data_IF_740559580602
#
_entry.id   IF_740559580602
#
_cell.length_a   1.000
_cell.length_b   1.000
_cell.length_c   1.000
_cell.angle_alpha   90.00
_cell.angle_beta   90.00
_cell.angle_gamma   90.00
#
_symmetry.space_group_name_H-M   'P 1'
#
loop_
_entity.id
_entity.type
_entity.pdbx_description
1 polymer ?
#
# COMPACT_ATOMS: atom_id res chain seq x y z
N UNK A 1 -6.76 -20.59 13.98
CA UNK A 1 -7.65 -19.51 14.93
C UNK A 1 -6.84 -18.34 14.58
N UNK A 2 -5.75 -17.93 14.04
CA UNK A 2 -5.84 -16.90 12.90
C UNK A 2 -6.39 -17.10 11.52
N UNK A 3 -6.41 -17.73 11.27
CA UNK A 3 -7.30 -17.60 9.81
C UNK A 3 -8.39 -17.61 10.11
N UNK A 4 -9.30 -17.86 11.14
CA UNK A 4 -10.55 -17.33 11.32
C UNK A 4 -11.08 -15.93 11.68
N UNK A 5 -9.62 -15.38 12.03
CA UNK A 5 -10.55 -13.72 12.36
C UNK A 5 -10.30 -12.69 10.65
N UNK A 6 -10.23 -13.34 9.63
CA UNK A 6 -9.83 -12.64 8.64
C UNK A 6 -11.27 -12.56 7.51
N UNK A 7 -12.16 -13.59 7.94
CA UNK A 7 -13.76 -13.10 7.54
C UNK A 7 -14.39 -11.96 7.80
N UNK A 8 -14.26 -11.62 9.41
CA UNK A 8 -14.99 -10.54 10.16
C UNK A 8 -14.77 -9.29 9.71
N UNK A 9 -13.60 -8.54 9.23
CA UNK A 9 -13.56 -7.21 9.09
C UNK A 9 -13.68 -7.07 7.53
N UNK A 10 -14.98 -7.13 6.85
CA UNK A 10 -15.40 -6.86 5.66
C UNK A 10 -16.31 -5.85 5.77
N UNK A 11 -16.75 -5.21 6.56
CA UNK A 11 -17.95 -4.04 6.97
C UNK A 11 -17.48 -3.00 7.73
N UNK A 12 -16.40 -1.86 7.59
CA UNK A 12 -16.09 -0.89 7.84
C UNK A 12 -15.90 0.35 6.82
N UNK A 13 -16.14 1.23 6.66
CA UNK A 13 -16.07 1.94 5.86
C UNK A 13 -14.79 2.41 5.74
N UNK A 14 -14.46 3.41 4.79
CA UNK A 14 -13.19 4.04 4.41
C UNK A 14 -13.38 5.40 5.23
N UNK A 15 -11.65 5.39 5.78
CA UNK A 15 -11.95 6.58 6.53
C UNK A 15 -10.51 6.81 7.30
N UNK A 16 -9.82 7.62 6.64
CA UNK A 16 -8.51 8.23 6.92
C UNK A 16 -6.70 7.45 6.71
N UNK A 17 -6.34 8.16 5.86
CA UNK A 17 -5.05 8.42 5.50
C UNK A 17 -4.24 8.01 7.04
N UNK A 18 -4.49 8.03 8.41
CA UNK A 18 -3.51 8.41 8.98
C UNK A 18 -3.37 7.14 10.00
N UNK A 19 -2.63 6.35 10.68
CA UNK A 19 -2.23 5.09 10.51
C UNK A 19 -2.05 3.96 10.36
N UNK A 20 -1.56 3.65 8.74
CA UNK A 20 -1.13 2.39 7.88
C UNK A 20 -0.20 1.89 8.94
N UNK A 21 -0.38 1.04 9.72
CA UNK A 21 1.04 0.07 10.22
C UNK A 21 1.84 -1.03 9.41
N UNK A 22 3.10 -1.12 10.16
CA UNK A 22 4.35 -1.51 8.90
C UNK A 22 3.87 -2.75 7.83
N UNK A 23 2.75 -3.80 8.55
CA UNK A 23 2.14 -4.51 7.86
C UNK A 23 1.20 -4.46 6.75
N UNK A 24 0.62 -3.19 6.68
CA UNK A 24 -0.38 -2.59 5.67
C UNK A 24 0.35 -2.32 4.41
N UNK A 25 1.65 -2.37 4.10
CA UNK A 25 2.94 -2.01 3.25
C UNK A 25 2.79 -3.85 2.38
N UNK A 26 2.49 -4.55 3.40
CA UNK A 26 2.90 -6.43 2.97
C UNK A 26 1.48 -6.50 2.07
N UNK A 27 0.44 -6.39 2.85
CA UNK A 27 -1.04 -6.71 2.33
C UNK A 27 -1.27 -6.50 1.01
N UNK A 28 -1.05 -5.35 0.12
CA UNK A 28 -0.91 -5.26 -0.87
C UNK A 28 -0.30 -6.60 -2.21
N UNK A 29 0.66 -7.20 -1.61
CA UNK A 29 1.46 -7.99 -1.98
C UNK A 29 0.58 -9.24 -2.02
N UNK A 30 -0.15 -9.61 -1.04
CA UNK A 30 -1.23 -10.88 -0.79
C UNK A 30 -2.06 -10.63 -1.67
N UNK A 31 -2.71 -9.50 -1.69
CA UNK A 31 -3.79 -9.18 -3.02
C UNK A 31 -3.78 -9.24 -4.38
N UNK A 32 -2.30 -8.85 -4.57
CA UNK A 32 -1.96 -9.19 -6.08
C UNK A 32 -1.78 -10.80 -6.13
N UNK A 33 -1.08 -11.56 -5.23
CA UNK A 33 -0.87 -13.31 -5.32
C UNK A 33 -2.35 -13.81 -5.43
N UNK A 34 -3.79 -13.33 -4.37
CA UNK A 34 -4.87 -13.58 -4.52
C UNK A 34 -5.42 -13.53 -5.99
N UNK A 35 -5.49 -12.05 -6.92
CA UNK A 35 -5.80 -11.68 -7.64
C UNK A 35 -4.98 -12.60 -8.91
N UNK A 36 -3.40 -12.85 -8.78
CA UNK A 36 -3.05 -13.83 -9.76
C UNK A 36 -3.47 -15.16 -9.93
N UNK A 37 -3.13 -15.48 -8.75
CA UNK A 37 -4.42 -17.23 -8.76
C UNK A 37 -5.81 -17.26 -9.14
N UNK A 38 -7.11 -15.84 -8.75
CA UNK A 38 -8.04 -15.84 -9.82
C UNK A 38 -7.84 -15.47 -11.05
N UNK A 39 -6.96 -14.59 -11.64
CA UNK A 39 -6.78 -15.19 -12.73
C UNK A 39 -6.51 -16.00 -13.55
N UNK A 40 -5.55 -16.81 -12.75
CA UNK A 40 -4.97 -18.28 -13.54
C UNK A 40 -6.24 -19.11 -13.71
N UNK A 41 -6.67 -18.94 -12.86
CA UNK A 41 -8.45 -20.09 -12.34
C UNK A 41 -8.99 -19.69 -13.82
N UNK A 42 -9.30 -18.24 -14.35
CA UNK A 42 -9.70 -18.15 -15.52
C UNK A 42 -8.88 -18.28 -16.99
N UNK A 43 -8.18 -18.74 -17.09
CA UNK A 43 -7.11 -18.82 -18.16
C UNK A 43 -6.61 -18.51 -18.79
N UNK A 44 -6.33 -16.78 -18.06
CA UNK A 44 -5.96 -15.47 -18.35
C UNK A 44 -4.18 -15.33 -19.40
N UNK A 45 -4.08 -16.92 -19.37
CA UNK A 45 -2.60 -16.71 -20.04
C UNK A 45 -2.75 -16.97 -21.60
N UNK A 46 -3.85 -18.19 -21.87
CA UNK A 46 -4.00 -18.51 -22.77
C UNK A 46 -5.69 -17.60 -24.02
N UNK A 47 -6.03 -16.79 -22.96
CA UNK A 47 -6.84 -15.41 -23.75
C UNK A 47 -6.65 -14.45 -23.89
N UNK A 48 -5.23 -14.31 -22.83
CA UNK A 48 -5.09 -12.68 -23.03
C UNK A 48 -3.57 -12.91 -23.54
N UNK A 49 -2.48 -13.62 -22.83
CA UNK A 49 -1.46 -13.60 -23.15
C UNK A 49 -0.65 -14.01 -24.40
N UNK A 50 -1.49 -15.06 -25.00
CA UNK A 50 -0.65 -15.25 -26.01
C UNK A 50 -1.33 -14.59 -27.23
N UNK A 51 -3.08 -13.74 -26.88
CA UNK A 51 -3.07 -12.89 -28.12
C UNK A 51 -2.86 -11.66 -28.30
N UNK A 52 -2.04 -10.90 -26.88
CA UNK A 52 -1.47 -9.94 -27.22
C UNK A 52 0.31 -10.13 -27.08
N UNK A 53 0.48 -11.62 -27.21
CA UNK A 53 2.10 -11.31 -27.38
C UNK A 53 2.95 -10.99 -26.06
N UNK A 54 2.18 -11.02 -25.03
CA UNK A 54 3.16 -10.72 -23.58
C UNK A 54 3.60 -11.44 -22.83
N UNK A 55 4.65 -11.27 -22.13
CA UNK A 55 4.82 -12.31 -20.81
C UNK A 55 4.04 -12.50 -19.48
N UNK A 56 4.41 -13.84 -18.89
CA UNK A 56 3.50 -13.93 -17.86
C UNK A 56 3.59 -12.90 -16.50
N UNK A 57 2.61 -12.35 -15.94
CA UNK A 57 2.84 -12.03 -14.82
C UNK A 57 3.58 -12.26 -13.17
N UNK A 58 4.66 -11.03 -13.23
CA UNK A 58 4.97 -11.84 -11.66
C UNK A 58 4.24 -11.65 -10.33
N UNK A 59 4.10 -12.13 -9.88
CA UNK A 59 3.40 -11.77 -8.54
C UNK A 59 3.63 -10.53 -7.93
N UNK A 60 4.30 -9.59 -8.25
CA UNK A 60 4.83 -8.10 -7.86
C UNK A 60 4.11 -6.88 -9.07
N UNK A 61 3.47 -7.66 -10.07
CA UNK A 61 3.96 -7.04 -11.30
C UNK A 61 2.87 -5.43 -11.47
N UNK A 62 1.82 -5.23 -10.48
CA UNK A 62 0.94 -4.10 -10.26
C UNK A 62 1.44 -3.51 -9.06
N UNK A 63 2.00 -4.02 -7.76
CA UNK A 63 2.05 -3.72 -6.73
C UNK A 63 2.92 -2.69 -6.53
N UNK A 64 4.40 -2.93 -7.08
CA UNK A 64 5.23 -1.38 -7.08
C UNK A 64 5.73 -1.52 -8.42
N UNK A 65 5.26 0.05 -8.96
CA UNK A 65 6.76 0.45 -10.03
C UNK A 65 8.47 0.19 -9.94
N UNK A 66 8.55 0.19 -8.64
CA UNK A 66 10.26 0.25 -8.23
C UNK A 66 10.92 -0.73 -8.41
N UNK A 67 10.30 -2.14 -8.33
CA UNK A 67 10.87 -3.35 -8.88
C UNK A 67 10.59 -4.15 -9.74
N UNK A 68 10.15 -3.76 -10.49
CA UNK A 68 9.83 -4.19 -12.26
C UNK A 68 10.45 -2.85 -13.50
N UNK A 69 11.64 -3.75 -13.85
CA UNK A 69 11.87 -2.52 -14.96
C UNK A 69 11.05 -2.05 -16.01
N UNK A 70 9.96 -2.47 -15.89
CA UNK A 70 8.99 -2.21 -16.57
C UNK A 70 8.68 -0.64 -16.97
N UNK A 71 8.07 0.06 -18.31
CA UNK A 71 7.83 1.32 -18.40
C UNK A 71 5.99 1.09 -17.89
N UNK A 72 6.08 2.54 -16.86
CA UNK A 72 4.51 2.63 -16.51
C UNK A 72 3.44 2.81 -17.32
N UNK A 73 4.24 3.22 -18.75
CA UNK A 73 3.11 2.74 -20.33
C UNK A 73 2.81 1.68 -20.52
N UNK A 74 3.62 0.62 -20.25
CA UNK A 74 3.46 -0.61 -20.75
C UNK A 74 2.73 -1.41 -19.66
N UNK A 75 3.04 -1.18 -17.78
CA UNK A 75 1.87 -1.78 -16.88
C UNK A 75 0.39 -1.04 -17.42
N UNK A 76 0.45 0.13 -17.66
CA UNK A 76 -1.49 0.99 -17.74
C UNK A 76 -1.99 0.02 -19.24
N UNK A 77 -1.09 -0.23 -20.33
CA UNK A 77 -1.76 -1.00 -21.23
C UNK A 77 -1.77 -2.16 -20.64
N UNK A 78 -1.11 -2.95 -20.00
CA UNK A 78 -1.33 -4.45 -19.11
C UNK A 78 -2.65 -4.22 -18.51
N UNK A 79 -3.10 -3.38 -17.32
CA UNK A 79 -3.77 -3.04 -16.49
C UNK A 79 -5.08 -3.44 -18.17
N UNK A 80 -5.21 -2.22 -18.41
CA UNK A 80 -6.57 -2.12 -19.70
C UNK A 80 -6.61 -3.33 -20.05
N UNK A 81 -5.76 -3.75 -21.01
CA UNK A 81 -6.20 -5.30 -21.47
C UNK A 81 -6.82 -6.47 -20.66
N UNK A 82 -6.54 -6.21 -19.53
CA UNK A 82 -7.03 -7.12 -18.58
C UNK A 82 -8.53 -6.82 -18.12
N UNK A 83 -8.85 -5.49 -17.86
CA UNK A 83 -9.80 -5.10 -17.41
C UNK A 83 -11.01 -5.58 -18.29
N UNK A 84 -10.03 -4.98 -19.74
CA UNK A 84 -11.33 -5.07 -20.92
C UNK A 84 -11.47 -6.74 -21.38
N UNK A 85 -10.09 -7.67 -21.20
CA UNK A 85 -11.10 -8.92 -21.21
C UNK A 85 -12.13 -9.29 -19.85
N UNK A 86 -11.85 -8.98 -19.04
CA UNK A 86 -12.48 -9.01 -17.55
C UNK A 86 -14.14 -8.92 -17.69
N UNK A 87 -14.10 -7.80 -18.47
CA UNK A 87 -15.35 -7.08 -18.36
C UNK A 87 -16.12 -7.52 -19.77
N UNK A 88 -15.03 -8.56 -20.72
CA UNK A 88 -15.99 -9.14 -21.85
C UNK A 88 -16.71 -10.13 -21.20
N UNK A 89 -16.00 -10.82 -20.48
CA UNK A 89 -16.04 -11.85 -19.78
C UNK A 89 -17.63 -11.82 -18.79
N UNK A 90 -17.86 -10.75 -18.38
CA UNK A 90 -18.94 -10.42 -17.68
C UNK A 90 -20.44 -9.89 -18.78
N UNK A 91 -19.86 -10.57 -20.21
CA UNK A 91 -21.07 -10.33 -20.92
C UNK A 91 -21.62 -9.01 -21.99
N UNK A 92 -20.23 -7.81 -21.02
CA UNK A 92 -20.28 -6.55 -21.71
C UNK A 92 -19.29 -6.60 -22.79
N UNK A 93 -20.07 -5.53 -24.25
CA UNK A 93 -18.81 -5.52 -25.01
C UNK A 93 -18.54 -4.46 -24.78
N UNK A 94 -16.81 -4.43 -24.82
CA UNK A 94 -15.74 -3.60 -24.12
C UNK A 94 -14.53 -3.65 -25.33
N UNK A 95 -14.00 -3.05 -25.77
CA UNK A 95 -13.56 -2.84 -27.20
C UNK A 95 -11.88 -3.03 -25.83
N UNK A 96 -11.22 -3.56 -26.95
CA UNK A 96 -9.89 -4.00 -26.49
C UNK A 96 -9.21 -2.75 -26.49
N UNK A 97 -8.21 -1.84 -25.52
CA UNK A 97 -7.68 -0.53 -25.90
C UNK A 97 -6.80 -0.65 -26.49
N UNK A 98 -6.30 0.25 -27.37
CA UNK A 98 -5.46 0.58 -28.52
C UNK A 98 -4.05 1.27 -27.82
N UNK A 99 -2.70 1.10 -28.07
CA UNK A 99 -1.79 2.00 -27.41
C UNK A 99 -1.69 3.25 -27.95
N UNK A 100 -2.55 3.77 -28.69
CA UNK A 100 -2.85 4.70 -28.64
C UNK A 100 -4.24 5.84 -28.57
N UNK A 101 -4.84 4.99 -27.52
CA UNK A 101 -6.35 5.58 -26.96
C UNK A 101 -5.91 6.25 -25.73
N UNK A 102 -6.53 7.27 -25.61
CA UNK A 102 -6.71 8.31 -24.40
C UNK A 102 -6.76 7.95 -23.31
N UNK A 103 -5.21 7.15 -22.56
CA UNK A 103 -5.33 6.64 -21.22
C UNK A 103 -6.64 7.35 -20.04
N UNK A 104 -7.73 8.51 -20.28
CA UNK A 104 -8.32 9.14 -19.43
C UNK A 104 -9.54 8.57 -20.13
N UNK A 105 -9.94 8.62 -21.34
CA UNK A 105 -11.24 7.76 -21.51
C UNK A 105 -11.18 6.46 -21.55
N UNK A 106 -10.41 6.11 -21.54
CA UNK A 106 -10.03 4.26 -21.17
C UNK A 106 -10.44 3.62 -19.54
N UNK A 107 -9.67 4.70 -18.76
CA UNK A 107 -9.63 4.85 -17.25
C UNK A 107 -11.43 5.00 -16.84
N UNK A 108 -11.74 6.10 -17.68
CA UNK A 108 -13.38 6.62 -17.21
C UNK A 108 -13.94 5.47 -17.62
N UNK A 109 -13.76 4.88 -19.07
CA UNK A 109 -14.88 3.72 -19.54
C UNK A 109 -14.95 2.58 -18.12
N UNK A 110 -13.35 2.14 -17.72
CA UNK A 110 -13.33 0.63 -17.20
C UNK A 110 -14.30 1.35 -15.90
N UNK A 111 -14.30 2.32 -15.17
CA UNK A 111 -14.61 2.68 -13.90
C UNK A 111 -15.76 2.73 -14.31
N UNK A 112 -16.88 3.28 -15.34
CA UNK A 112 -18.11 3.11 -15.74
C UNK A 112 -18.83 1.74 -15.63
N UNK A 113 -17.66 0.82 -16.45
CA UNK A 113 -18.19 -0.41 -16.50
C UNK A 113 -18.18 -0.98 -15.37
N UNK A 114 -17.17 -0.67 -14.29
CA UNK A 114 -16.89 -1.49 -13.02
C UNK A 114 -18.49 -1.05 -11.98
N UNK A 115 -18.79 0.07 -12.17
CA UNK A 115 -19.81 0.58 -11.05
C UNK A 115 -21.39 -0.06 -11.70
N UNK A 116 -21.46 -0.54 -13.57
CA UNK A 116 -22.74 -0.70 -13.83
C UNK A 116 -22.46 -2.30 -13.45
N UNK A 117 -21.73 -3.11 -12.54
CA UNK A 117 -21.00 -4.02 -12.68
C UNK A 117 -21.37 -4.29 -10.70
N UNK A 118 -22.10 -3.41 -10.22
CA UNK A 118 -22.18 -2.97 -9.02
C UNK A 118 -20.97 -2.69 -8.23
N UNK A 119 -19.62 -2.77 -8.71
CA UNK A 119 -18.36 -2.34 -7.62
C UNK A 119 -18.43 -0.80 -7.62
N UNK A 120 -17.86 -0.89 -6.11
CA UNK A 120 -17.30 0.75 -5.52
C UNK A 120 -16.37 1.47 -5.57
N UNK A 121 -16.64 2.17 -6.31
CA UNK A 121 -14.90 3.22 -6.79
C UNK A 121 -15.23 4.80 -5.99
N UNK A 122 -14.49 4.70 -4.58
CA UNK A 122 -14.76 6.47 -4.05
C UNK A 122 -12.79 6.68 -4.52
N UNK A 123 -12.72 7.07 -5.40
CA UNK A 123 -11.41 7.55 -5.93
C UNK A 123 -11.16 8.23 -6.92
N UNK A 124 -10.43 9.48 -7.55
CA UNK A 124 -10.06 9.79 -9.05
C UNK A 124 -9.41 8.38 -10.10
N UNK A 125 -10.21 8.69 -11.37
CA UNK A 125 -9.59 8.13 -12.17
C UNK A 125 -7.84 8.56 -12.69
N UNK A 126 -7.56 9.51 -12.03
CA UNK A 126 -5.91 9.72 -11.85
C UNK A 126 -5.09 8.81 -11.08
N UNK A 127 -5.44 8.56 -10.52
CA UNK A 127 -4.68 6.93 -9.42
C UNK A 127 -4.62 5.73 -10.20
N UNK A 128 -5.50 5.35 -11.41
CA UNK A 128 -5.11 4.62 -12.36
C UNK A 128 -4.20 4.89 -13.56
N UNK A 129 -3.59 6.04 -13.75
CA UNK A 129 -2.68 6.26 -14.68
C UNK A 129 -1.38 5.89 -14.48
N UNK A 130 -0.57 5.26 -13.35
CA UNK A 130 0.10 4.66 -13.15
C UNK A 130 0.50 3.26 -13.89
N UNK A 131 -0.71 2.83 -14.23
CA UNK A 131 -0.60 1.12 -14.35
C UNK A 131 -0.44 0.25 -12.85
N UNK A 132 0.07 0.58 -11.93
CA UNK A 132 0.45 0.03 -10.96
C UNK A 132 -0.08 1.05 -9.67
N UNK A 133 0.07 0.04 -8.64
CA UNK A 133 -0.58 0.46 -6.68
C UNK A 133 -1.66 0.01 -6.70
N UNK A 134 -2.31 -0.02 -5.56
CA UNK A 134 -3.76 -0.06 -4.93
C UNK A 134 -4.43 -0.29 -5.41
N UNK A 135 -5.16 0.69 -5.93
CA UNK A 135 -6.58 1.04 -6.75
C UNK A 135 -6.42 -0.04 -8.17
N UNK A 136 -5.16 -0.05 -8.77
CA UNK A 136 -5.22 -0.60 -9.90
C UNK A 136 -5.90 -2.23 -9.29
N UNK A 137 -4.75 -2.72 -8.52
CA UNK A 137 -5.19 -4.35 -7.88
C UNK A 137 -6.63 -4.49 -7.46
N UNK A 138 -7.02 -3.19 -7.11
CA UNK A 138 -8.54 -3.27 -6.16
C UNK A 138 -9.35 -3.57 -7.17
N UNK A 139 -9.33 -2.61 -8.38
CA UNK A 139 -10.07 -2.62 -9.77
C UNK A 139 -10.14 -4.39 -10.44
N UNK A 140 -8.77 -4.82 -10.71
CA UNK A 140 -9.06 -5.70 -11.43
C UNK A 140 -9.61 -7.17 -10.33
N UNK A 141 -9.07 -6.76 -9.05
CA UNK A 141 -9.86 -7.98 -8.62
C UNK A 141 -11.19 -7.75 -7.97
N UNK A 142 -11.77 -6.67 -8.25
CA UNK A 142 -13.14 -6.59 -8.17
C UNK A 142 -13.67 -7.19 -9.93
N UNK A 143 -13.31 -6.70 -10.66
CA UNK A 143 -13.50 -7.04 -12.14
C UNK A 143 -13.43 -8.98 -12.01
N UNK A 144 -12.35 -9.02 -11.67
CA UNK A 144 -12.02 -10.97 -11.43
C UNK A 144 -13.31 -11.76 -10.94
N UNK A 145 -13.68 -11.26 -9.61
CA UNK A 145 -14.51 -11.98 -8.84
C UNK A 145 -16.38 -11.74 -9.24
N UNK A 146 -16.09 -10.79 -9.98
CA UNK A 146 -17.76 -10.60 -10.97
C UNK A 146 -17.84 -11.55 -12.05
N UNK A 147 -16.37 -11.77 -12.79
CA UNK A 147 -16.30 -12.55 -13.50
C UNK A 147 -16.30 -14.14 -13.21
N UNK A 148 -15.93 -13.76 -12.50
CA UNK A 148 -15.83 -15.85 -11.73
C UNK A 148 -17.07 -16.07 -11.37
N UNK A 149 -17.88 -14.88 -10.95
CA UNK A 149 -19.38 -14.99 -10.55
C UNK A 149 -20.17 -15.32 -11.47
N UNK A 150 -19.81 -14.62 -12.70
CA UNK A 150 -20.41 -14.95 -14.40
C UNK A 150 -19.99 -16.11 -14.84
N UNK A 151 -18.65 -16.66 -14.71
CA UNK A 151 -18.41 -17.81 -14.83
C UNK A 151 -18.82 -19.20 -14.39
N UNK A 152 -19.52 -18.68 -12.98
CA UNK A 152 -20.41 -19.83 -12.09
C UNK A 152 -19.32 -20.64 -11.17
N UNK A 153 -17.95 -20.10 -11.51
CA UNK A 153 -16.83 -20.95 -10.98
C UNK A 153 -17.41 -21.21 -9.32
N UNK A 154 -17.23 -22.47 -8.62
CA UNK A 154 -17.46 -22.87 -7.51
C UNK A 154 -15.85 -23.44 -7.19
N UNK A 155 -15.40 -23.78 -6.06
CA UNK A 155 -14.08 -24.47 -6.03
C UNK A 155 -14.55 -25.79 -5.47
N UNK A 156 -13.73 -26.55 -6.73
CA UNK A 156 -14.17 -27.91 -6.16
C UNK A 156 -13.28 -28.62 -4.91
N UNK A 157 -13.56 -29.46 -4.30
CA UNK A 157 -12.67 -30.36 -3.59
C UNK A 157 -11.80 -30.76 -3.95
N UNK A 158 -10.22 -30.98 -3.41
CA UNK A 158 -9.12 -31.19 -4.15
C UNK A 158 -9.45 -32.53 -4.30
N UNK A 159 -9.63 -33.05 -6.00
CA UNK A 159 -9.23 -34.69 -6.25
C UNK A 159 -7.92 -34.40 -6.13
N UNK A 160 -7.44 -35.62 -5.05
CA UNK A 160 -6.55 -35.96 -5.17
C UNK A 160 -5.58 -37.20 -6.11
N UNK A 161 -4.71 -36.76 -7.10
CA UNK A 161 -4.22 -37.98 -7.80
C UNK A 161 -4.39 -39.61 -7.16
N UNK A 162 -5.60 -39.94 -7.39
CA UNK A 162 -5.62 -41.47 -7.31
C UNK A 162 -4.25 -41.82 -8.01
N UNK A 163 -2.87 -41.96 -6.76
CA UNK A 163 -1.78 -42.88 -7.48
C UNK A 163 -2.07 -44.31 -8.27
N UNK A 164 -1.99 -44.11 -9.49
CA UNK A 164 -2.25 -45.43 -10.34
C UNK A 164 -0.82 -46.03 -9.64
N UNK A 165 -0.96 -47.16 -8.41
CA UNK A 165 0.10 -47.83 -8.30
C UNK A 165 -0.19 -49.18 -9.61
N UNK A 166 1.07 -48.99 -10.19
CA UNK A 166 0.73 -49.87 -11.16
C UNK A 166 0.78 -51.35 -10.25
N UNK A 167 -0.12 -51.78 -11.26
CA UNK A 167 0.06 -53.53 -10.50
C UNK A 167 0.82 -54.13 -10.68
N UNK A 168 1.96 -54.25 -9.34
CA UNK A 168 2.48 -54.96 -8.79
C UNK A 168 1.60 -55.99 -7.90
N UNK A 169 0.77 -56.94 -8.47
CA UNK A 169 -0.32 -57.97 -7.96
C UNK A 169 -0.19 -58.02 -6.21
N UNK A 170 -0.63 -57.25 -5.69
CA UNK A 170 -0.88 -57.31 -3.78
C UNK A 170 -1.70 -58.18 -3.81
N UNK A 171 -1.12 -59.51 -3.42
CA UNK A 171 -2.44 -60.66 -2.87
C UNK A 171 -2.97 -59.49 -1.53
N UNK A 172 -4.07 -59.63 -1.73
CA UNK A 172 -5.11 -58.91 -0.47
C UNK A 172 -4.28 -59.48 0.64
N UNK A 173 -4.16 -59.19 1.26
CA UNK A 173 -3.51 -59.39 2.81
C UNK A 173 -4.56 -58.87 3.75
N UNK A 174 -5.45 -60.02 4.08
CA UNK A 174 -7.08 -60.05 4.34
C UNK A 174 -7.05 -60.17 6.00
N UNK A 175 -6.17 -58.45 6.30
CA UNK A 175 -5.64 -58.79 8.06
C UNK A 175 -6.14 -56.89 8.30
N UNK A 176 -7.12 -56.23 7.98
CA UNK A 176 -7.92 -55.46 8.68
C UNK A 176 -8.31 -56.25 9.93
N UNK A 177 -8.05 -56.42 11.19
CA UNK A 177 -8.92 -56.84 11.85
C UNK A 177 -9.11 -55.89 12.62
N UNK A 178 -11.18 -55.63 12.46
CA UNK A 178 -11.96 -54.52 13.03
C UNK A 178 -11.97 -55.33 13.92
N UNK A 179 -11.70 -53.90 15.11
CA UNK A 179 -11.96 -54.31 16.89
C UNK A 179 -13.59 -54.29 17.22
N UNK A 180 -14.27 -54.40 16.58
CA UNK A 180 -15.56 -55.28 16.47
C UNK A 180 -15.42 -56.96 16.18
N UNK A 181 -14.69 -57.14 16.06
CA UNK A 181 -14.91 -58.29 15.33
C UNK A 181 -13.69 -59.44 16.35
N UNK A 182 -13.18 -58.53 17.08
CA UNK A 182 -12.39 -58.81 18.64
C UNK A 182 -13.24 -59.38 19.45
N UNK A 183 -14.35 -58.03 19.75
CA UNK A 183 -15.27 -58.14 20.94
C UNK A 183 -16.51 -59.56 21.04
N UNK A 184 -16.71 -59.39 19.01
CA UNK A 184 -17.86 -60.42 19.20
C UNK A 184 -17.14 -62.04 19.20
N UNK A 185 -15.77 -61.89 18.95
CA UNK A 185 -15.14 -63.69 19.02
C UNK A 185 -14.41 -63.64 20.84
N UNK A 186 -14.91 -62.67 21.17
CA UNK A 186 -14.54 -62.97 22.74
C UNK A 186 -16.18 -63.01 23.41
N UNK A 187 -16.79 -62.86 22.86
CA UNK A 187 -18.17 -63.01 23.36
C UNK A 187 -19.31 -64.46 23.28
N UNK A 188 -18.72 -65.38 22.29
CA UNK A 188 -18.83 -66.92 21.64
C UNK A 188 -17.99 -67.41 22.03
N UNK A 189 -17.79 -67.75 23.13
CA UNK A 189 -17.56 -69.31 23.85
C UNK A 189 -17.58 -69.39 25.23
N UNK A 190 -18.55 -69.30 26.20
CA UNK A 190 -18.94 -69.54 27.24
C UNK A 190 -19.67 -70.81 27.40
N UNK A 191 -19.75 -71.73 26.30
CA UNK A 191 -19.55 -73.00 26.99
C UNK A 191 -18.73 -74.09 27.38
N UNK A 192 -18.43 -73.57 28.62
CA UNK A 192 -17.56 -75.05 29.09
C UNK A 192 -17.88 -76.00 28.79
N UNK A 193 -18.20 -77.19 28.01
CA UNK A 193 -17.88 -78.31 28.48
C UNK A 193 -16.88 -78.31 29.14
N UNK A 194 -17.20 -78.30 30.27
CA UNK A 194 -16.04 -79.35 31.78
C UNK A 194 -14.99 -80.61 30.60
N UNK A 195 -14.43 -80.20 29.78
CA UNK A 195 -13.57 -81.77 29.26
C UNK A 195 -12.57 -82.37 31.10
N UNK A 196 -13.14 -83.11 31.36
CA UNK A 196 -12.72 -84.10 32.76
C UNK A 196 -11.15 -83.73 32.29
N UNK A 197 -10.61 -83.13 32.62
CA UNK A 197 -9.21 -82.83 32.86
C UNK A 197 -8.74 -84.27 33.60
N UNK A 198 -8.43 -85.10 32.60
CA UNK A 198 -7.86 -87.01 33.09
C UNK A 198 -6.43 -86.68 34.39
N UNK A 199 -6.99 -86.36 35.73
CA UNK A 199 -5.65 -86.12 36.70
C UNK A 199 -5.12 -87.58 36.37
N UNK A 200 -3.50 -86.90 36.35
CA UNK A 200 -2.53 -87.53 35.63
C UNK A 200 -2.34 -88.62 36.99
N UNK A 201 -2.70 -88.12 38.33
CA UNK A 201 -1.93 -88.79 39.60
C UNK A 201 -3.18 -89.71 39.71
N UNK A 202 -4.85 -89.51 38.84
CA UNK A 202 -5.56 -90.59 39.45
C UNK A 202 -5.43 -92.06 38.33
N UNK A 203 -4.61 -91.67 37.58
CA UNK A 203 -4.12 -92.42 35.95
C UNK A 203 -2.55 -93.16 36.80
N UNK A 204 -2.04 -92.61 37.58
CA UNK A 204 -0.93 -93.34 37.69
C UNK A 204 -1.54 -94.36 39.64
N UNK A 205 -2.40 -94.09 39.72
CA UNK A 205 -3.32 -94.88 41.37
C UNK A 205 -3.79 -95.87 40.65
N UNK A 206 -4.05 -95.98 39.66
CA UNK A 206 -4.99 -97.18 38.57
C UNK A 206 -3.84 -98.28 37.98
N UNK A 207 -2.59 -97.99 37.93
CA UNK A 207 -1.45 -98.56 37.37
C UNK A 207 -0.94 -99.87 37.76
N UNK A 208 -1.17 -99.94 39.06
CA UNK A 208 -1.06 -100.92 40.13
C UNK A 208 -2.02 -101.87 40.56
N UNK A 209 -2.27 -102.29 39.24
CA UNK A 209 -3.68 -103.41 39.60
C UNK A 209 -2.93 -104.19 37.85
N UNK A 210 -2.06 -105.26 38.50
CA UNK A 210 -1.17 -106.77 38.05
C UNK A 210 -2.38 -107.01 37.04
N UNK A 211 -2.88 -106.99 35.81
CA UNK A 211 -4.25 -108.08 35.05
C UNK A 211 -3.06 -109.01 34.76
N UNK A 212 -3.40 -110.17 34.80
CA UNK A 212 -2.83 -111.40 34.05
C UNK A 212 -3.67 -111.80 32.26
N UNK A 213 -3.18 -110.55 31.90
CA UNK A 213 -3.11 -110.14 30.51
C UNK A 213 -2.31 -111.01 29.61
N UNK A 214 -2.13 -111.94 28.60
CA UNK A 214 -1.37 -112.23 27.89
C UNK A 214 -0.90 -111.74 26.74
N UNK A 215 0.94 -112.13 26.82
CA UNK A 215 1.43 -111.25 26.37
C UNK A 215 0.57 -111.03 24.87
N UNK A 216 0.43 -112.20 24.31
CA UNK A 216 0.09 -111.88 22.45
C UNK A 216 -1.31 -111.38 22.62
N UNK A 217 -2.06 -110.84 23.79
CA UNK A 217 -3.54 -109.91 23.55
C UNK A 217 -2.76 -108.32 23.79
N UNK A 218 -1.85 -108.51 24.61
CA UNK A 218 -1.21 -106.79 24.65
C UNK A 218 -0.81 -106.39 23.51
N UNK A 219 0.60 -107.08 22.70
CA UNK A 219 0.60 -106.79 21.36
C UNK A 219 0.22 -106.31 20.45
N UNK A 220 -1.50 -107.47 20.35
CA UNK A 220 -2.67 -106.82 19.49
C UNK A 220 -3.14 -106.07 19.78
N UNK A 221 -3.02 -105.67 21.15
CA UNK A 221 -3.93 -104.00 20.99
C UNK A 221 -2.58 -103.25 21.46
N UNK A 222 -1.34 -103.38 21.49
CA UNK A 222 -0.51 -102.35 21.36
C UNK A 222 -0.50 -102.52 19.43
N UNK A 223 -0.45 -103.11 18.51
CA UNK A 223 -0.47 -102.98 17.81
C UNK A 223 -2.05 -102.05 16.64
N UNK A 224 -3.15 -102.53 17.34
CA UNK A 224 -4.54 -101.97 17.48
C UNK A 224 -4.13 -100.35 17.57
N UNK A 225 -3.59 -100.04 18.74
CA UNK A 225 -3.17 -98.59 19.60
C UNK A 225 -2.10 -97.58 18.74
N UNK A 226 -1.32 -98.20 17.94
CA UNK A 226 0.32 -97.87 17.60
C UNK A 226 -0.69 -96.83 15.97
N UNK A 227 -1.79 -97.11 15.56
CA UNK A 227 -2.04 -96.10 14.17
C UNK A 227 -2.81 -95.06 14.99
N UNK A 228 -3.02 -95.20 16.73
CA UNK A 228 -3.64 -94.16 16.76
C UNK A 228 -3.00 -92.79 17.37
N UNK A 229 -2.10 -93.74 18.04
CA UNK A 229 -0.80 -92.54 18.36
C UNK A 229 0.11 -92.45 17.66
N UNK A 230 -0.19 -92.65 16.43
CA UNK A 230 1.17 -91.66 15.14
C UNK A 230 0.42 -90.62 15.48
N UNK A 231 0.81 -89.63 15.99
CA UNK A 231 0.63 -88.31 16.05
C UNK A 231 1.41 -87.93 14.55
N UNK A 232 0.80 -87.77 13.45
CA UNK A 232 0.95 -87.04 11.97
C UNK A 232 0.20 -85.40 12.41
N UNK A 233 1.62 -84.65 12.96
CA UNK A 233 1.89 -83.31 12.88
C UNK A 233 1.28 -82.96 11.43
N UNK A 234 0.02 -82.44 11.05
CA UNK A 234 0.17 -81.90 9.87
C UNK A 234 0.66 -80.16 10.24
N UNK A 235 1.23 -80.14 9.25
CA UNK A 235 1.73 -78.85 8.49
C UNK A 235 0.26 -77.91 8.46
N UNK A 236 -0.48 -77.99 9.71
CA UNK A 236 -1.48 -76.69 9.38
C UNK A 236 -1.07 -75.18 9.66
N UNK A 237 -1.60 -74.40 8.81
CA UNK A 237 -1.72 -72.85 8.28
C UNK A 237 -1.81 -71.88 10.11
N UNK A 238 -2.31 -72.71 10.98
CA UNK A 238 -2.81 -72.78 12.75
C UNK A 238 -1.38 -72.71 13.61
N UNK A 239 -0.34 -73.29 12.79
CA UNK A 239 0.95 -73.61 13.84
C UNK A 239 1.81 -72.18 13.73
N UNK A 240 2.00 -71.95 15.28
CA UNK A 240 1.95 -70.77 15.87
C UNK A 240 3.52 -70.34 15.72
N UNK A 241 4.30 -71.79 14.87
CA UNK A 241 5.27 -71.83 14.46
C UNK A 241 5.69 -70.90 12.74
N UNK A 242 4.85 -71.31 12.34
CA UNK A 242 5.17 -70.53 10.82
C UNK A 242 4.52 -69.28 10.94
N UNK A 243 3.66 -69.02 12.00
CA UNK A 243 3.80 -67.70 12.33
C UNK A 243 4.92 -66.69 12.75
N UNK A 244 5.51 -68.00 13.73
CA UNK A 244 7.02 -66.82 14.01
C UNK A 244 7.81 -66.74 13.11
N UNK A 245 8.00 -67.78 12.48
CA UNK A 245 8.90 -67.66 11.43
C UNK A 245 8.73 -66.86 10.05
N UNK A 246 7.01 -65.96 9.90
CA UNK A 246 7.03 -65.24 9.34
C UNK A 246 7.05 -64.03 9.91
N UNK A 247 6.62 -63.45 11.38
CA UNK A 247 7.21 -62.67 11.71
C UNK A 247 8.38 -62.14 11.87
N UNK A 248 10.14 -63.16 12.30
CA UNK A 248 11.01 -62.84 11.87
C UNK A 248 11.21 -62.39 10.45
N UNK A 249 10.54 -62.87 9.37
CA UNK A 249 10.95 -62.94 7.89
C UNK A 249 10.71 -60.91 7.90
N UNK A 250 9.21 -60.46 8.30
CA UNK A 250 8.75 -59.33 8.57
C UNK A 250 9.85 -58.24 9.20
N UNK A 251 10.41 -58.92 10.52
CA UNK A 251 10.97 -57.80 10.94
C UNK A 251 12.68 -57.81 10.27
N UNK A 252 13.34 -58.87 9.63
CA UNK A 252 13.94 -58.41 9.17
C UNK A 252 14.26 -57.97 7.49
N UNK A 253 12.86 -58.07 6.83
CA UNK A 253 12.23 -57.16 5.71
C UNK A 253 12.33 -55.36 5.89
N UNK A 254 11.43 -55.45 7.00
CA UNK A 254 11.53 -53.82 8.09
C UNK A 254 13.03 -53.78 8.40
N UNK A 255 13.76 -54.31 9.04
CA UNK A 255 15.28 -53.45 9.11
C UNK A 255 15.93 -53.62 7.75
N UNK A 256 15.89 -54.25 6.87
CA UNK A 256 16.62 -53.97 5.64
C UNK A 256 16.28 -52.61 4.79
N UNK A 257 14.58 -52.57 4.82
CA UNK A 257 14.26 -51.41 4.29
C UNK A 257 14.72 -49.79 5.19
N UNK A 258 14.64 -50.27 6.30
CA UNK A 258 15.03 -48.88 7.00
C UNK A 258 16.65 -49.12 7.19
N UNK A 259 17.53 -50.03 7.03
CA UNK A 259 18.72 -49.33 6.42
C UNK A 259 18.68 -48.76 5.22
N UNK A 260 17.81 -49.38 4.25
CA UNK A 260 18.27 -48.35 2.97
C UNK A 260 17.39 -47.24 2.78
N UNK A 261 16.43 -46.93 3.72
CA UNK A 261 15.62 -45.59 3.71
C UNK A 261 16.41 -44.66 4.70
N UNK A 262 17.56 -45.22 5.51
CA UNK A 262 18.74 -44.41 6.08
C UNK A 262 19.47 -44.12 5.77
N UNK A 263 20.10 -44.68 4.45
CA UNK A 263 21.00 -44.94 3.29
C UNK A 263 20.58 -43.36 2.52
N UNK A 264 19.31 -43.58 2.28
CA UNK A 264 18.85 -42.55 1.01
C UNK A 264 18.66 -41.02 2.01
N UNK A 265 18.44 -41.30 3.01
CA UNK A 265 18.39 -40.12 3.92
C UNK A 265 19.52 -39.07 4.25
N UNK A 266 20.73 -40.02 4.46
CA UNK A 266 22.35 -40.14 4.66
C UNK A 266 22.61 -38.97 3.36
N UNK A 267 22.49 -39.76 1.78
CA UNK A 267 23.14 -38.82 1.02
C UNK A 267 22.07 -37.88 0.63
N UNK A 268 20.83 -37.29 1.05
CA UNK A 268 20.14 -36.41 1.23
C UNK A 268 20.70 -35.39 1.48
N UNK A 269 20.89 -35.55 3.19
CA UNK A 269 21.44 -34.93 3.79
C UNK A 269 22.74 -34.49 3.75
N UNK A 270 23.85 -35.05 2.96
CA UNK A 270 25.21 -34.87 2.00
C UNK A 270 24.91 -34.34 1.23
N UNK A 271 24.22 -34.01 0.56
CA UNK A 271 23.76 -33.27 -0.62
C UNK A 271 23.08 -31.76 -0.43
N UNK A 272 22.03 -32.19 0.75
CA UNK A 272 21.69 -30.65 1.46
C UNK A 272 23.26 -29.95 1.73
N UNK A 273 24.39 -30.64 2.36
CA UNK A 273 25.21 -29.89 2.78
C UNK A 273 26.08 -29.30 2.13
N UNK A 274 26.28 -30.36 0.93
CA UNK A 274 27.40 -29.61 -0.07
C UNK A 274 26.59 -28.32 -1.25
N UNK A 275 25.08 -28.30 -1.03
CA UNK A 275 24.45 -27.71 -1.98
C UNK A 275 24.54 -25.74 -1.09
N UNK A 276 24.52 -26.55 0.51
CA UNK A 276 24.45 -24.93 1.58
C UNK A 276 25.45 -24.68 1.52
N UNK A 277 26.38 -25.51 1.11
CA UNK A 277 28.35 -24.99 1.62
C UNK A 277 28.52 -24.01 -0.07
N UNK A 278 27.93 -24.54 -1.14
CA UNK A 278 28.29 -23.90 -2.42
C UNK A 278 27.77 -22.43 -2.05
N UNK A 279 26.18 -22.73 -1.69
CA UNK A 279 25.21 -21.06 -1.67
C UNK A 279 26.21 -20.28 -0.73
N UNK A 280 26.56 -20.35 0.81
CA UNK A 280 28.19 -19.91 1.61
C UNK A 280 28.58 -19.71 0.76
N UNK A 281 29.68 -20.01 0.31
CA UNK A 281 30.31 -19.64 -0.55
C UNK A 281 30.14 -18.66 -2.03
N UNK A 282 29.60 -18.87 -2.45
CA UNK A 282 28.42 -17.86 -3.28
C UNK A 282 28.06 -16.38 -3.07
N UNK A 283 27.73 -16.24 -1.51
CA UNK A 283 27.02 -15.58 -0.67
C UNK A 283 28.53 -14.97 -0.40
N UNK A 284 29.23 -15.41 -0.06
CA UNK A 284 30.81 -14.82 0.73
C UNK A 284 31.35 -14.02 -0.22
N UNK A 285 31.26 -14.61 -1.57
CA UNK A 285 31.92 -14.28 -2.74
C UNK A 285 31.42 -12.76 -3.32
N UNK A 286 29.77 -12.54 -3.50
CA UNK A 286 28.82 -11.73 -3.69
C UNK A 286 29.19 -10.66 -2.88
N UNK A 287 29.05 -10.71 -1.62
CA UNK A 287 29.28 -9.99 -0.45
C UNK A 287 30.59 -9.34 -0.62
N UNK A 288 31.56 -9.81 -0.94
CA UNK A 288 32.82 -9.32 -1.14
C UNK A 288 33.02 -8.33 -2.60
N UNK A 289 32.12 -8.93 -3.44
CA UNK A 289 32.08 -7.92 -4.68
C UNK A 289 31.24 -6.64 -4.09
N UNK A 290 29.89 -6.93 -4.00
CA UNK A 290 29.15 -5.69 -3.83
C UNK A 290 29.66 -4.91 -2.35
N UNK A 291 30.89 -5.13 -1.49
CA UNK A 291 31.28 -4.33 -0.01
C UNK A 291 32.06 -2.98 -0.41
N UNK A 292 32.56 -3.07 -2.10
CA UNK A 292 33.47 -2.02 -2.38
C UNK A 292 32.33 -1.57 -3.23
N UNK A 293 31.39 -1.44 -3.80
CA UNK A 293 30.03 -0.94 -4.63
C UNK A 293 29.42 -0.27 -3.71
N UNK A 294 28.81 -0.88 -2.17
CA UNK A 294 28.09 -0.28 -1.18
C UNK A 294 29.10 0.77 -0.50
N UNK A 295 29.96 0.90 -0.63
CA UNK A 295 31.09 1.79 -0.08
C UNK A 295 31.21 3.18 -0.60
N UNK A 296 31.61 2.55 -2.32
CA UNK A 296 31.61 3.32 -3.03
C UNK A 296 30.00 4.55 -3.40
N UNK A 297 28.72 3.92 -3.58
CA UNK A 297 27.35 4.16 -2.63
C UNK A 297 27.13 5.54 -2.21
N UNK A 298 27.84 4.77 -0.70
CA UNK A 298 27.59 5.59 0.38
C UNK A 298 28.43 6.87 0.30
N UNK A 299 29.68 6.90 -0.23
CA UNK A 299 30.08 8.07 -0.13
C UNK A 299 30.04 9.06 -0.66
N UNK A 300 29.62 7.97 -2.23
CA UNK A 300 28.82 9.36 -3.35
C UNK A 300 27.39 9.93 -2.54
N UNK A 301 26.59 8.66 -1.94
CA UNK A 301 25.42 9.71 -0.98
C UNK A 301 26.29 10.91 -0.16
N UNK A 302 27.25 10.50 0.69
CA UNK A 302 27.52 11.43 1.55
C UNK A 302 27.94 13.33 0.78
N UNK A 303 28.88 12.43 -0.22
CA UNK A 303 28.81 14.09 -1.21
C UNK A 303 27.87 14.85 -1.52
N UNK A 304 26.75 13.88 -2.42
CA UNK A 304 25.54 14.39 -2.47
C UNK A 304 25.24 15.31 -1.41
N UNK A 305 25.13 14.54 -0.32
CA UNK A 305 24.32 15.33 0.37
C UNK A 305 25.03 16.67 1.00
N UNK A 306 26.77 16.37 0.89
CA UNK A 306 27.61 17.55 1.13
C UNK A 306 27.01 18.78 0.44
N UNK A 307 26.66 18.66 -0.86
CA UNK A 307 26.70 19.88 -2.05
C UNK A 307 25.25 19.91 -1.32
N UNK A 308 24.09 19.26 -1.64
CA UNK A 308 22.97 20.12 -1.30
C UNK A 308 22.87 20.81 -0.30
N UNK A 309 23.23 20.52 1.31
CA UNK A 309 23.66 21.83 2.62
C UNK A 309 24.31 22.68 1.97
N UNK A 310 25.59 22.76 0.82
CA UNK A 310 26.62 23.86 0.31
C UNK A 310 25.18 24.57 -0.38
N UNK A 311 24.66 24.67 -1.11
CA UNK A 311 23.64 24.21 -2.48
C UNK A 311 22.69 25.42 -1.13
N UNK A 312 21.62 24.89 -0.36
CA UNK A 312 20.44 25.63 0.48
C UNK A 312 21.57 26.12 1.10
N UNK A 313 22.38 26.19 1.83
CA UNK A 313 23.04 27.62 2.32
C UNK A 313 23.07 28.94 1.18
N UNK A 314 23.97 28.47 -0.45
CA UNK A 314 24.04 29.83 -1.11
C UNK A 314 22.75 29.96 -1.53
N UNK A 315 21.79 29.06 -1.87
CA UNK A 315 20.56 29.91 -2.10
C UNK A 315 19.96 30.71 -1.35
N UNK A 316 20.08 30.56 0.43
CA UNK A 316 19.64 31.03 1.74
C UNK A 316 20.17 32.45 1.22
N UNK A 317 21.42 32.57 1.11
CA UNK A 317 22.46 34.18 0.88
C UNK A 317 21.68 34.39 -0.04
N UNK A 318 21.82 33.83 -1.07
CA UNK A 318 21.03 34.52 -2.73
C UNK A 318 19.63 35.33 -1.92
N UNK A 319 18.57 34.62 -1.73
CA UNK A 319 17.80 34.90 -1.46
C UNK A 319 17.57 36.25 -0.26
N UNK A 320 18.62 36.46 0.93
CA UNK A 320 18.34 37.14 1.69
C UNK A 320 19.47 38.77 0.58
N UNK A 321 19.87 38.34 -0.03
CA UNK A 321 20.71 39.61 -0.49
C UNK A 321 20.07 39.91 -1.63
N UNK A 322 18.96 39.38 -2.13
CA UNK A 322 17.73 39.69 -3.08
C UNK A 322 16.94 40.36 -2.53
N UNK A 323 16.44 40.17 -1.12
CA UNK A 323 16.06 41.18 -0.07
C UNK A 323 16.27 42.27 -0.14
N UNK A 324 17.45 42.14 0.32
CA UNK A 324 18.00 43.34 0.72
C UNK A 324 18.34 44.62 -0.60
N UNK A 325 18.49 43.86 -1.45
CA UNK A 325 18.35 44.67 -2.69
C UNK A 325 17.26 45.12 -3.09
N UNK A 326 16.14 44.72 -3.15
CA UNK A 326 14.71 45.04 -2.85
C UNK A 326 14.37 46.40 -2.30
N UNK A 327 14.93 46.07 -1.27
CA UNK A 327 15.01 46.98 0.38
C UNK A 327 15.73 48.12 0.17
N UNK A 328 16.92 48.24 -0.48
CA UNK A 328 17.69 49.56 -0.95
C UNK A 328 17.02 50.18 -2.41
N UNK A 329 16.66 48.99 -3.28
CA UNK A 329 16.08 50.22 -4.20
C UNK A 329 14.80 50.97 -4.22
N UNK A 330 13.99 50.17 -3.03
CA UNK A 330 12.29 50.80 -2.58
C UNK A 330 13.20 52.29 -1.69
N UNK A 331 14.09 52.03 -0.92
CA UNK A 331 14.93 53.27 -0.67
C UNK A 331 14.99 54.39 -1.62
N UNK A 332 15.77 53.94 -2.78
CA UNK A 332 16.56 54.86 -3.66
C UNK A 332 15.48 55.19 -4.43
N UNK A 333 14.21 54.32 -4.30
CA UNK A 333 13.05 55.06 -5.53
C UNK A 333 12.53 56.56 -4.68
N UNK A 334 12.11 56.07 -3.17
CA UNK A 334 11.81 56.76 -1.88
C UNK A 334 12.66 58.52 -1.99
N UNK A 335 14.18 58.24 -2.33
CA UNK A 335 14.97 59.47 -2.22
C UNK A 335 14.74 59.88 -2.99
N UNK A 336 14.43 59.35 -4.53
CA UNK A 336 14.23 59.96 -5.75
C UNK A 336 12.95 60.98 -5.86
N UNK A 337 11.63 59.97 -5.53
CA UNK A 337 10.81 61.09 -5.07
C UNK A 337 11.29 62.09 -4.34
N UNK A 338 11.19 61.97 -3.29
CA UNK A 338 11.78 63.17 -2.45
C UNK A 338 12.06 64.16 -3.77
N UNK A 339 13.41 63.60 -3.84
CA UNK A 339 14.53 65.01 -5.00
C UNK A 339 13.16 65.37 -5.99
N UNK A 340 12.28 64.90 -6.05
CA UNK A 340 11.65 64.90 -7.49
C UNK A 340 10.76 66.19 -6.83
N UNK A 341 10.42 65.56 -5.77
CA UNK A 341 8.94 66.32 -5.06
C UNK A 341 9.80 67.75 -4.71
N UNK A 342 11.07 67.93 -3.94
CA UNK A 342 12.50 69.12 -3.97
C UNK A 342 12.10 69.90 -5.20
N UNK A 343 12.38 69.21 -6.13
CA UNK A 343 12.80 70.14 -7.88
C UNK A 343 11.49 70.58 -8.32
N UNK A 344 10.45 69.96 -8.00
CA UNK A 344 9.24 70.41 -8.58
C UNK A 344 8.99 71.42 -7.66
N UNK A 345 9.17 71.37 -6.79
CA UNK A 345 8.90 72.66 -5.32
C UNK A 345 9.62 73.53 -5.83
N UNK A 346 10.54 73.38 -5.94
CA UNK A 346 11.82 74.68 -5.74
C UNK A 346 11.77 75.52 -7.68
N UNK A 347 11.46 74.49 -8.80
CA UNK A 347 10.84 74.67 -9.62
C UNK A 347 9.57 75.47 -9.81
N UNK A 348 8.57 75.62 -8.66
CA UNK A 348 7.45 75.76 -8.74
C UNK A 348 7.58 77.76 -8.45
N UNK A 349 7.62 78.22 -9.19
CA UNK A 349 7.74 79.48 -9.08
C UNK A 349 6.38 80.21 -8.70
N UNK A 350 5.02 79.68 -8.96
CA UNK A 350 3.96 79.85 -8.37
C UNK A 350 4.10 80.65 -7.04
N UNK A 351 4.68 80.69 -5.92
CA UNK A 351 4.71 80.97 -4.56
C UNK A 351 5.37 82.76 -4.84
N UNK A 352 6.43 82.35 -5.70
CA UNK A 352 6.86 84.19 -5.94
C UNK A 352 6.38 84.94 -6.85
N UNK A 353 5.49 84.18 -7.77
CA UNK A 353 4.22 84.70 -8.68
C UNK A 353 3.28 85.69 -7.54
N UNK A 354 2.57 84.47 -6.80
CA UNK A 354 1.91 85.16 -5.74
C UNK A 354 2.24 85.95 -4.96
N UNK A 355 3.78 86.50 -4.35
CA UNK A 355 4.14 87.25 -4.07
C UNK A 355 3.85 88.60 -4.42
N UNK A 356 4.71 88.46 -5.45
CA UNK A 356 4.68 89.63 -6.64
C UNK A 356 3.22 90.07 -6.99
N UNK A 357 2.12 88.86 -7.05
CA UNK A 357 0.78 89.83 -7.27
C UNK A 357 0.29 90.34 -5.89
N UNK A 358 0.30 90.37 -4.78
CA UNK A 358 0.06 90.89 -3.91
C UNK A 358 0.87 92.03 -3.59
N UNK A 359 1.88 91.92 -4.18
CA UNK A 359 2.71 93.35 -3.96
C UNK A 359 2.16 94.21 -4.77
N UNK A 360 1.50 93.89 -6.03
CA UNK A 360 1.38 94.38 -6.93
C UNK A 360 0.03 95.33 -6.69
N UNK A 361 -0.93 94.66 -5.52
CA UNK A 361 -2.25 95.07 -5.23
C UNK A 361 -1.80 95.43 -3.47
N UNK A 362 -1.21 95.79 -3.02
CA UNK A 362 -0.87 96.58 -2.05
C UNK A 362 -0.18 97.99 -2.85
N UNK A 363 0.51 97.63 -3.83
CA UNK A 363 0.77 99.34 -4.58
C UNK A 363 -0.54 99.76 -4.87
N UNK A 364 -1.63 99.65 -5.93
CA UNK A 364 -2.55 99.57 -6.61
C UNK A 364 -3.37 100.44 -4.99
N UNK A 365 -3.33 99.34 -4.16
CA UNK A 365 -3.78 100.28 -2.33
C UNK A 365 -3.62 101.39 -1.85
N UNK A 366 -2.21 101.46 -2.44
CA UNK A 366 -1.57 102.70 -1.75
C UNK A 366 -1.68 104.02 -2.72
N UNK A 367 -1.75 103.58 -3.91
CA UNK A 367 -2.10 104.56 -5.12
C UNK A 367 -3.49 105.30 -4.78
N UNK A 368 -4.69 104.12 -4.42
CA UNK A 368 -5.91 104.56 -4.17
C UNK A 368 -5.93 105.38 -2.60
N UNK A 369 -5.31 104.77 -1.75
CA UNK A 369 -5.34 105.66 -0.99
C UNK A 369 -4.44 107.42 -0.56
N UNK A 370 -3.43 106.99 -1.53
CA UNK A 370 -3.09 108.58 -1.61
C UNK A 370 -3.84 109.55 -2.83
N UNK A 371 -5.15 108.69 -3.50
CA UNK A 371 -5.78 109.85 -4.35
C UNK A 371 -6.73 110.43 -2.96
N UNK A 372 -7.22 109.27 -1.89
CA UNK A 372 -8.63 109.46 -1.17
C UNK A 372 -8.03 110.30 -0.31
N UNK A 373 -6.61 110.47 -0.08
CA UNK A 373 -5.90 111.54 1.44
C UNK A 373 -5.49 112.70 0.67
N UNK A 374 -5.28 112.53 -0.55
CA UNK A 374 -5.79 114.13 -1.39
C UNK A 374 -7.15 115.15 -1.76
N UNK A 375 -7.68 113.99 -1.90
CA UNK A 375 -9.25 114.32 -1.89
C UNK A 375 -9.69 114.82 -0.38
N UNK A 376 -9.37 114.08 0.37
CA UNK A 376 -9.70 114.50 1.86
C UNK A 376 -8.64 115.63 1.79
N UNK A 377 -7.89 115.84 1.76
CA UNK A 377 -6.31 117.04 1.96
C UNK A 377 -7.66 118.50 1.10
N UNK A 378 -7.81 118.42 0.07
CA UNK A 378 -8.69 119.22 -0.89
C UNK A 378 -9.81 119.86 -0.05
N UNK A 379 -10.60 118.34 0.37
CA UNK A 379 -11.77 119.26 1.11
C UNK A 379 -11.35 120.04 2.51
N UNK A 380 -10.44 119.83 2.99
CA UNK A 380 -10.13 120.28 4.02
C UNK A 380 -9.63 121.76 4.10
N UNK A 381 -9.12 121.69 2.73
CA UNK A 381 -8.36 122.91 2.94
C UNK A 381 -9.17 123.84 2.46
N UNK A 382 -10.07 123.65 1.58
CA UNK A 382 -11.86 124.25 1.19
C UNK A 382 -12.23 124.66 2.05
N UNK A 383 -12.43 123.62 2.96
CA UNK A 383 -13.57 124.07 4.17
C UNK A 383 -12.38 125.13 5.18
N UNK A 384 -11.49 125.08 5.48
CA UNK A 384 -11.01 126.19 5.81
C UNK A 384 -10.70 127.70 5.43
N UNK A 385 -10.42 127.51 3.79
CA UNK A 385 -10.77 128.73 3.25
C UNK A 385 -11.85 129.13 3.18
N UNK A 386 -13.02 127.97 3.34
CA UNK A 386 -14.67 128.82 3.36
C UNK A 386 -14.72 129.63 4.64
N UNK A 387 -13.82 129.16 5.53
CA UNK A 387 -13.96 129.47 6.98
C UNK A 387 -13.18 130.93 6.96
N UNK A 388 -12.14 130.91 6.61
CA UNK A 388 -11.67 132.29 6.18
C UNK A 388 -12.06 133.17 5.62
N UNK A 389 -13.17 132.99 4.64
CA UNK A 389 -13.82 133.59 3.58
C UNK A 389 -15.38 134.52 4.34
N UNK A 390 -15.71 133.31 5.46
CA UNK A 390 -16.61 133.66 6.45
C UNK A 390 -16.06 134.95 6.96
N UNK A 391 -15.07 133.81 8.03
CA UNK A 391 -14.58 135.29 8.90
C UNK A 391 -14.52 136.46 8.54
N UNK A 392 -13.81 136.86 7.22
CA UNK A 392 -13.73 138.00 6.59
C UNK A 392 -14.98 138.57 5.88
N UNK A 393 -15.86 138.24 5.45
CA UNK A 393 -17.69 138.44 5.22
C UNK A 393 -18.30 139.22 6.57
N UNK A 394 -17.60 138.09 7.52
CA UNK A 394 -18.09 138.61 8.89
C UNK A 394 -17.70 139.96 9.65
N UNK A 395 -16.19 139.85 9.82
CA UNK A 395 -15.35 141.20 9.58
C UNK A 395 -16.10 142.44 8.72
N UNK A 396 -16.41 142.26 7.73
CA UNK A 396 -17.09 143.34 6.62
C UNK A 396 -17.83 143.58 6.86
N UNK A 397 -19.08 142.65 7.04
CA UNK A 397 -20.60 142.80 8.07
C UNK A 397 -20.70 143.74 9.17
N UNK A 398 -19.59 143.58 10.49
CA UNK A 398 -19.92 143.77 11.69
C UNK A 398 -19.02 145.57 10.69
N UNK A 399 -18.83 146.35 10.02
CA UNK A 399 -18.24 147.38 10.05
C UNK A 399 -19.11 148.70 9.46
N UNK A 400 -20.05 147.85 9.25
CA UNK A 400 -21.83 148.95 8.76
C UNK A 400 -22.68 149.07 9.73
N UNK A 401 -22.44 148.70 11.00
CA UNK A 401 -23.59 148.80 12.03
C UNK A 401 -22.44 149.37 13.71
N UNK A 402 -22.16 151.02 13.18
CA UNK A 402 -21.96 151.56 14.76
C UNK A 402 -22.72 153.09 14.22
N UNK A 403 -23.66 153.78 14.44
CA UNK A 403 -23.96 155.15 14.01
C UNK A 403 -23.91 156.09 15.36
N UNK A 404 -23.47 157.54 14.99
CA UNK A 404 -23.42 158.86 15.30
C UNK A 404 -24.55 158.64 16.74
N UNK A 405 -24.25 158.67 17.60
CA UNK A 405 -25.15 159.59 18.71
C UNK A 405 -24.33 160.58 19.71
N UNK A 406 -24.13 161.81 19.59
CA UNK A 406 -23.84 162.97 20.75
C UNK A 406 -25.44 163.43 20.65
N UNK A 407 -25.41 164.88 21.29
CA UNK A 407 -25.00 164.79 23.06
C UNK A 407 -26.15 165.97 24.02
N UNK A 408 -26.08 165.46 25.21
CA UNK A 408 -27.18 166.93 25.89
C UNK A 408 -26.27 166.25 27.76
#
# INVERSE_FOLDING_TARGET
VLLLCICVLDETGMAEEEERGPGSVFQMFVLMEDLLDKLKVLDYEQHVLDKHNIKPLSRHYFVSSPHVLSNPGEQFYMFSVIAAWLISLCGRPFDTPQEYDDPNATVSNILSELRALGGQVDFPPSKLKSGSGEHVVYVLDQLVEKALKSKGFTWDRPMYPSVEVEDECVQEDDAELTLSKVEEEMTEDEEYEEEDGLDLDTLKTRTNQISDVDAAEWNLEVERVLPQLKVTIRTDNKDWRIHLDQMHQHQEGINTSLQDAKGCLFKLREDISKTLEKVSSREKYLNTQLEHLISEYRQAQAQLNKVKELYQQASGGVTERTRILAEISEELEKVKQEMEEKGSSMSDGAPVVKIRQSLTKLKQELEQMDVRMGVVEHTLLQAKLREKNNMTRDMHATHLLEPNTQPY
#
